data_IF_333351946460
#
_entry.id   IF_333351946460
#
_cell.length_a   1.000
_cell.length_b   1.000
_cell.length_c   1.000
_cell.angle_alpha   90.00
_cell.angle_beta   90.00
_cell.angle_gamma   90.00
#
_symmetry.space_group_name_H-M   'P 1'
#
loop_
_entity.id
_entity.type
_entity.pdbx_description
1 polymer ?
#
# COMPACT_ATOMS: atom_id res chain seq x y z
N UNK A 1 3.13 -10.02 -13.76
CA UNK A 1 2.12 -10.55 -12.98
C UNK A 1 1.36 -10.29 -11.33
N UNK A 2 0.44 -10.04 -11.11
CA UNK A 2 -0.50 -9.99 -9.84
C UNK A 2 -0.82 -10.82 -9.43
N UNK A 3 -0.52 -12.17 -9.19
CA UNK A 3 -1.04 -12.92 -7.90
C UNK A 3 -2.31 -12.26 -6.68
N UNK A 4 -2.93 -12.99 -6.38
CA UNK A 4 -3.75 -12.84 -4.93
C UNK A 4 -3.08 -13.42 -4.21
N UNK A 5 -2.08 -12.74 -2.94
CA UNK A 5 -1.63 -13.38 -1.65
C UNK A 5 -2.59 -13.07 -0.69
N UNK A 6 -2.73 -13.75 0.16
CA UNK A 6 -3.26 -13.27 1.42
C UNK A 6 -1.88 -13.34 2.45
N UNK A 7 -1.06 -12.18 3.13
CA UNK A 7 -0.87 -11.79 3.96
C UNK A 7 -1.01 -10.90 5.35
N UNK A 8 -0.58 -11.71 6.53
CA UNK A 8 -0.76 -10.79 7.89
C UNK A 8 -0.09 -10.24 7.90
N UNK A 9 -0.34 -9.06 8.28
CA UNK A 9 0.72 -7.78 8.82
C UNK A 9 -0.32 -7.31 10.36
N UNK A 10 0.82 -6.44 11.08
CA UNK A 10 0.64 -6.15 12.24
C UNK A 10 -0.53 -4.78 11.89
N UNK A 11 -1.49 -4.42 12.97
CA UNK A 11 -2.22 -3.40 12.75
C UNK A 11 -1.90 -1.87 12.58
N UNK A 12 -0.55 -1.78 13.15
CA UNK A 12 -0.08 -0.55 13.47
C UNK A 12 0.60 -0.37 11.98
N UNK A 13 1.09 -1.21 10.95
CA UNK A 13 1.27 -1.31 9.67
C UNK A 13 0.79 -0.72 8.41
N UNK A 14 -0.74 -1.63 8.84
CA UNK A 14 -1.84 -1.47 8.31
C UNK A 14 -2.39 0.37 8.17
N UNK A 15 -2.31 0.07 9.45
CA UNK A 15 -3.06 2.06 9.92
C UNK A 15 -1.86 3.42 8.89
N UNK A 16 -0.53 2.55 8.81
CA UNK A 16 0.43 3.66 8.23
C UNK A 16 0.32 3.09 6.42
N UNK A 17 -0.33 2.13 5.95
CA UNK A 17 -0.43 1.92 4.66
C UNK A 17 -1.42 2.47 4.57
N UNK A 18 -2.78 2.61 4.90
CA UNK A 18 -3.95 3.42 4.71
C UNK A 18 -3.91 4.80 4.80
N UNK A 19 -3.35 5.69 5.72
CA UNK A 19 -2.43 6.85 5.69
C UNK A 19 -1.96 7.53 4.26
N UNK A 20 -0.41 6.79 4.11
CA UNK A 20 -0.46 6.50 2.96
C UNK A 20 -0.68 6.57 1.81
N UNK A 21 -1.71 5.57 1.30
CA UNK A 21 -2.84 5.44 0.50
C UNK A 21 -3.75 6.91 0.77
N UNK A 22 -4.46 7.43 1.51
CA UNK A 22 -5.21 8.61 1.55
C UNK A 22 -4.21 9.69 0.85
N UNK A 23 -3.23 9.61 2.04
CA UNK A 23 -2.34 11.02 0.97
C UNK A 23 -2.05 10.65 -0.50
N UNK A 24 -1.57 9.53 -1.31
CA UNK A 24 -1.46 9.16 -2.43
C UNK A 24 -2.71 9.87 -3.65
N UNK A 25 -3.70 9.09 -2.85
CA UNK A 25 -5.07 9.85 -3.42
C UNK A 25 -5.60 11.67 -3.58
N UNK A 26 -4.69 11.86 -2.39
CA UNK A 26 -4.93 13.19 -2.31
C UNK A 26 -3.74 14.30 -3.39
N UNK A 27 -2.68 13.52 -3.82
CA UNK A 27 -1.35 14.35 -4.31
C UNK A 27 -1.90 14.25 -5.81
N UNK A 28 -2.12 12.45 -6.34
CA UNK A 28 -2.60 12.05 -7.40
C UNK A 28 -3.34 12.35 -8.01
N UNK A 29 -4.81 13.13 -6.79
CA UNK A 29 -5.95 12.67 -7.48
C UNK A 29 -6.61 11.83 -8.28
N UNK A 30 -5.84 10.57 -8.49
CA UNK A 30 -6.04 9.45 -9.05
C UNK A 30 -6.65 8.35 -8.14
N UNK A 31 -7.39 7.10 -8.50
CA UNK A 31 -7.80 6.23 -7.43
C UNK A 31 -6.75 5.44 -7.44
N UNK A 32 -6.34 5.48 -6.34
CA UNK A 32 -4.73 4.50 -5.46
C UNK A 32 -4.92 3.63 -5.03
N UNK A 33 -4.93 2.42 -5.47
CA UNK A 33 -5.47 1.00 -4.62
C UNK A 33 -4.59 0.73 -3.88
N UNK A 34 -4.91 0.27 -2.37
CA UNK A 34 -4.27 -0.35 -0.92
C UNK A 34 -3.44 -1.34 -1.44
N UNK A 35 -3.50 -2.13 -2.53
CA UNK A 35 -2.82 -3.31 -2.83
C UNK A 35 -1.73 -2.68 -3.64
N UNK A 36 -1.58 -1.28 -4.37
CA UNK A 36 -0.77 -0.73 -5.22
C UNK A 36 0.20 -0.12 -4.36
N UNK A 37 -0.50 0.24 -2.83
CA UNK A 37 0.33 1.08 -1.89
C UNK A 37 1.18 0.05 -1.25
N UNK A 38 0.75 -0.77 -0.90
CA UNK A 38 1.74 -2.11 -0.19
C UNK A 38 2.57 -2.94 -1.24
N UNK A 39 2.23 -2.88 -2.71
CA UNK A 39 3.31 -3.28 -3.43
C UNK A 39 4.69 -2.59 -3.33
N UNK A 40 4.41 -1.17 -3.34
CA UNK A 40 5.04 -0.34 -4.15
C UNK A 40 6.01 0.22 -2.74
N UNK A 41 5.38 -0.12 -1.79
CA UNK A 41 6.13 -0.32 0.02
C UNK A 41 7.02 -1.16 0.26
N UNK A 42 6.64 -2.44 -0.22
CA UNK A 42 7.02 -4.02 -0.10
C UNK A 42 8.51 -3.58 -1.25
N UNK A 43 8.09 -3.03 -2.78
CA UNK A 43 9.28 -3.15 -3.14
C UNK A 43 10.60 -1.89 -2.84
N UNK A 44 10.31 -0.71 -2.35
CA UNK A 44 11.05 -0.07 -1.81
C UNK A 44 11.74 -0.23 -0.45
N UNK A 45 11.51 -1.39 0.29
CA UNK A 45 12.24 -1.55 1.42
C UNK A 45 12.48 -3.06 1.51
N UNK A 46 12.69 -3.80 0.31
CA UNK A 46 12.82 -5.26 0.28
C UNK A 46 13.80 -4.90 -0.61
N UNK A 47 14.86 -3.70 -1.27
CA UNK A 47 15.80 -3.17 -2.19
C UNK A 47 17.31 -4.16 -0.92
#
# INVERSE_FOLDING_TARGET
MSKRVTIMIDEDLDKKLRLRQAKLISQEQSSYSYSRVLNETLRKSLK
#
